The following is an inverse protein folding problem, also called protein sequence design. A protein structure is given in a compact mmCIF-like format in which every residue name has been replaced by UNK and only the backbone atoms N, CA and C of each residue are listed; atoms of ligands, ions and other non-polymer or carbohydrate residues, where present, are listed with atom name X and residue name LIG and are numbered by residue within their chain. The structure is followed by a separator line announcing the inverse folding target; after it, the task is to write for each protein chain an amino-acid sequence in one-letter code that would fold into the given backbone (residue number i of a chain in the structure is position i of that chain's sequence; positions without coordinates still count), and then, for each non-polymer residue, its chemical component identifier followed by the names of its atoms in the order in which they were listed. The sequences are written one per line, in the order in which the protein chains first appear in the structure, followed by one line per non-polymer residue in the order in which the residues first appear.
data_IF_061651679673
#
_entry.id   IF_061651679673
#
_cell.length_a   1.000
_cell.length_b   1.000
_cell.length_c   1.000
_cell.angle_alpha   90.00
_cell.angle_beta   90.00
_cell.angle_gamma   90.00
#
_symmetry.space_group_name_H-M   'P 1'
#
loop_
_entity.id
_entity.type
_entity.pdbx_description
1 polymer ?
#
# COMPACT_ATOMS: atom_id res chain seq x y z
N UNK A 1 -0.18 -17.55 -3.19
CA UNK A 1 0.37 -16.20 -2.15
C UNK A 1 -0.48 -14.50 -2.76
N UNK A 2 -0.02 -14.49 -4.18
CA UNK A 2 -0.60 -13.01 -4.63
C UNK A 2 -2.14 -13.20 -5.02
N UNK A 3 -2.70 -13.93 -5.51
CA UNK A 3 -4.35 -14.39 -5.26
C UNK A 3 -4.96 -13.74 -4.83
N UNK A 4 -4.10 -14.45 -2.98
CA UNK A 4 -4.30 -14.27 -1.67
C UNK A 4 -4.26 -12.86 -1.00
N UNK A 5 -3.23 -11.82 -1.82
CA UNK A 5 -2.54 -10.66 -1.17
C UNK A 5 -3.86 -10.07 -2.33
N UNK A 6 -4.24 -10.06 -3.58
CA UNK A 6 -5.57 -9.31 -3.77
C UNK A 6 -6.49 -9.56 -3.28
N UNK A 7 -7.50 -10.85 -2.51
CA UNK A 7 -8.40 -11.21 -2.34
C UNK A 7 -8.96 -10.18 -0.57
N UNK A 8 -7.38 -9.90 -0.19
CA UNK A 8 -7.02 -9.29 1.47
C UNK A 8 -7.23 -7.90 0.63
N UNK A 9 -6.12 -7.43 0.37
CA UNK A 9 -6.16 -5.55 0.54
C UNK A 9 -6.18 -5.02 -1.30
N UNK A 10 -6.74 -5.45 -2.10
CA UNK A 10 -6.73 -4.79 -3.43
C UNK A 10 -8.30 -4.43 -3.37
N UNK A 11 -7.79 -2.51 -3.83
CA UNK A 11 -9.05 -2.29 -3.74
C UNK A 11 -9.57 -2.19 -5.44
N UNK A 12 -9.09 -3.26 -6.49
CA UNK A 12 -9.52 -3.28 -7.60
C UNK A 12 -10.14 -4.73 -7.68
N UNK A 13 -10.57 -5.69 -6.96
CA UNK A 13 -11.12 -7.11 -6.50
C UNK A 13 -12.16 -6.79 -5.70
N UNK A 14 -13.31 -6.92 -6.43
CA UNK A 14 -14.66 -6.74 -5.96
C UNK A 14 -14.82 -8.25 -4.70
N UNK A 15 -15.18 -7.89 -3.77
CA UNK A 15 -15.43 -8.53 -2.27
C UNK A 15 -13.87 -9.14 -1.55
N UNK A 16 -13.09 -8.44 -1.97
CA UNK A 16 -11.60 -8.17 -1.45
C UNK A 16 -12.27 -8.19 0.29
N UNK A 17 -11.46 -7.85 1.13
CA UNK A 17 -11.71 -7.61 2.73
C UNK A 17 -11.82 -6.13 2.53
N UNK A 18 -10.80 -5.74 1.97
CA UNK A 18 -10.35 -4.35 1.88
C UNK A 18 -12.11 -3.28 1.09
N UNK A 19 -12.44 -4.00 -0.09
CA UNK A 19 -13.37 -4.19 -0.59
C UNK A 19 -15.13 -3.83 0.20
N UNK A 20 -15.10 -5.00 0.87
CA UNK A 20 -15.76 -5.05 2.13
C UNK A 20 -15.39 -4.15 3.14
N UNK A 21 -15.07 -3.61 4.04
CA UNK A 21 -14.72 -3.08 4.76
C UNK A 21 -15.02 -1.25 4.25
N UNK A 22 -14.44 -0.79 3.24
CA UNK A 22 -14.90 0.05 2.57
C UNK A 22 -15.96 0.45 2.49
N UNK A 23 -17.06 -0.72 1.92
CA UNK A 23 -18.51 -0.53 1.55
C UNK A 23 -18.93 -0.67 3.05
N UNK A 24 -18.58 -0.83 4.37
CA UNK A 24 -19.43 -1.22 5.07
C UNK A 24 -20.03 -0.02 5.29
N UNK A 25 -20.88 0.54 7.02
CA UNK A 25 -21.55 1.14 7.61
C UNK A 25 -20.82 1.44 8.89
N UNK A 26 -19.89 0.55 9.34
CA UNK A 26 -19.21 0.59 10.74
C UNK A 26 -17.80 -0.07 10.94
N UNK A 27 -17.37 -0.58 9.94
CA UNK A 27 -16.28 -1.80 10.04
C UNK A 27 -16.43 -2.96 9.11
N UNK A 28 -15.49 -3.77 9.23
CA UNK A 28 -15.61 -5.33 9.15
C UNK A 28 -14.68 -6.35 9.84
N UNK A 29 -14.85 -7.37 9.80
CA UNK A 29 -13.79 -8.62 9.68
C UNK A 29 -12.62 -8.05 8.86
N UNK A 30 -11.16 -7.99 9.32
CA UNK A 30 -10.40 -7.74 8.14
C UNK A 30 -9.47 -9.05 8.80
N UNK A 31 -8.63 -9.75 8.10
CA UNK A 31 -7.18 -10.86 8.11
C UNK A 31 -6.33 -10.68 8.39
N UNK A 32 -5.80 -11.54 8.52
CA UNK A 32 -3.94 -11.30 9.13
C UNK A 32 -3.09 -10.57 7.80
N UNK A 33 -3.31 -10.22 6.94
CA UNK A 33 -2.72 -9.88 5.53
C UNK A 33 -3.33 -8.29 5.82
N UNK A 34 -4.15 -8.22 5.89
CA UNK A 34 -4.91 -6.51 6.01
C UNK A 34 -4.38 -5.73 7.01
N UNK A 35 -4.08 -6.67 8.09
CA UNK A 35 -3.49 -6.49 9.64
C UNK A 35 -2.65 -6.04 9.08
N UNK A 36 -1.24 -6.58 8.41
CA UNK A 36 0.31 -6.96 8.07
C UNK A 36 0.84 -5.62 7.79
N UNK A 37 -0.45 -5.37 6.46
CA UNK A 37 -0.38 -3.77 5.74
C UNK A 37 -1.23 -2.74 6.42
N UNK A 38 -2.14 -2.70 7.35
CA UNK A 38 -2.29 -1.69 8.33
C UNK A 38 -1.21 -1.37 9.70
N UNK A 39 -0.61 -2.27 10.12
CA UNK A 39 0.53 -2.02 10.96
C UNK A 39 1.55 -1.36 10.18
N UNK A 40 2.23 -1.71 9.08
CA UNK A 40 3.18 -1.07 7.88
C UNK A 40 2.72 0.33 7.68
N UNK A 41 1.33 0.64 7.17
CA UNK A 41 0.51 1.58 6.98
C UNK A 41 0.79 2.90 8.34
N UNK A 42 0.68 2.27 9.62
CA UNK A 42 0.45 2.95 11.25
C UNK A 42 1.99 3.66 11.26
N UNK A 43 3.57 2.57 10.93
CA UNK A 43 4.65 2.94 11.02
C UNK A 43 4.77 4.12 10.20
N UNK A 44 4.34 4.10 9.06
CA UNK A 44 4.27 5.13 7.66
C UNK A 44 3.89 6.08 8.36
N UNK A 45 2.83 6.51 9.06
CA UNK A 45 1.61 7.49 8.69
C UNK A 45 2.24 8.23 10.45
N UNK A 46 2.82 7.45 11.48
CA UNK A 46 4.11 7.97 12.31
C UNK A 46 5.08 8.60 11.90
N UNK A 47 5.91 7.51 10.85
CA UNK A 47 7.37 8.28 10.26
C UNK A 47 7.09 9.40 9.57
N UNK A 48 5.96 9.82 9.39
CA UNK A 48 5.40 11.13 7.88
C UNK A 48 5.03 11.92 8.81
N UNK A 49 4.55 12.13 10.44
CA UNK A 49 3.97 12.81 11.26
C UNK A 49 2.65 13.06 10.85
N UNK A 50 1.86 12.06 10.19
CA UNK A 50 0.51 12.12 9.58
C UNK A 50 0.18 12.65 7.93
N UNK A 51 1.66 12.99 7.44
CA UNK A 51 1.78 13.25 6.14
C UNK A 51 1.25 12.28 5.04
N UNK A 52 1.60 11.11 5.67
CA UNK A 52 0.95 9.67 4.88
C UNK A 52 -0.27 9.11 5.50
N UNK A 53 -1.43 8.73 4.97
CA UNK A 53 -2.43 8.48 5.38
C UNK A 53 -3.26 7.45 4.57
N UNK A 54 -3.64 6.42 4.88
CA UNK A 54 -4.24 5.31 4.14
C UNK A 54 -5.99 5.70 4.00
N UNK A 55 -6.26 6.27 5.00
CA UNK A 55 -7.53 7.06 4.46
C UNK A 55 -8.12 8.00 3.66
N UNK A 56 -7.25 8.43 2.82
CA UNK A 56 -7.17 9.43 1.87
C UNK A 56 -8.09 9.03 0.76
N UNK A 57 -8.74 7.34 0.51
CA UNK A 57 -9.24 6.92 -0.72
C UNK A 57 -10.40 7.96 -1.72
N UNK A 58 -11.61 8.66 -0.46
CA UNK A 58 -12.42 9.48 -1.06
C UNK A 58 -11.57 10.32 -1.78
N UNK A 59 -10.06 10.91 -1.05
CA UNK A 59 -9.49 12.02 -2.19
C UNK A 59 -9.01 11.48 -3.26
N UNK A 60 -8.60 10.60 -3.07
CA UNK A 60 -8.46 9.65 -4.47
C UNK A 60 -9.25 9.27 -5.78
N UNK A 61 -10.06 8.79 -5.40
CA UNK A 61 -11.67 8.99 -6.10
C UNK A 61 -12.11 10.29 -6.27
N UNK A 62 -12.08 11.32 -5.57
CA UNK A 62 -12.70 12.63 -6.41
C UNK A 62 -11.56 13.20 -7.56
N UNK A 63 -9.96 13.02 -6.98
CA UNK A 63 -9.18 13.11 -8.36
C UNK A 63 -9.35 12.41 -9.76
N UNK A 64 -10.53 11.45 -9.37
CA UNK A 64 -10.46 10.79 -10.66
C UNK A 64 -9.65 9.47 -10.80
N UNK A 65 -8.74 9.00 -9.53
CA UNK A 65 -7.62 7.57 -9.43
C UNK A 65 -8.38 6.42 -8.91
N UNK A 66 -7.85 5.34 -9.17
CA UNK A 66 -8.43 4.43 -8.51
C UNK A 66 -9.40 3.30 -9.43
N UNK A 67 -10.07 2.45 -9.17
CA UNK A 67 -11.07 1.64 -9.61
C UNK A 67 -12.38 2.32 -10.34
N UNK A 68 -12.23 3.12 -9.73
CA UNK A 68 -13.54 3.89 -10.69
C UNK A 68 -13.19 4.43 -11.14
N UNK A 69 -13.97 4.67 -12.47
CA UNK A 69 -13.61 5.60 -13.42
C UNK A 69 -14.50 7.30 -13.33
N UNK A 70 -13.95 7.55 -12.89
CA UNK A 70 -14.18 9.24 -12.57
C UNK A 70 -13.44 10.30 -13.20
N UNK A 71 -14.68 10.98 -13.61
CA UNK A 71 -14.29 11.93 -14.83
C UNK A 71 -13.17 12.98 -13.37
N UNK A 72 -11.66 13.81 -14.12
CA UNK A 72 -11.69 14.08 -13.29
C UNK A 72 -12.12 15.68 -13.32
N UNK A 73 -12.63 16.35 -12.21
CA UNK A 73 -12.87 17.64 -12.29
C UNK A 73 -12.05 18.32 -12.91
N UNK A 74 -13.63 19.07 -13.87
CA UNK A 74 -12.57 20.17 -14.64
C UNK A 74 -11.84 21.49 -13.71
N UNK A 75 -12.57 21.55 -12.17
CA UNK A 75 -12.09 22.67 -11.42
C UNK A 75 -12.01 22.34 -10.10
N UNK A 76 -11.40 22.84 -8.80
CA UNK A 76 -11.13 21.85 -7.70
C UNK A 76 -12.19 22.56 -7.09
N UNK A 77 -13.21 22.11 -6.13
CA UNK A 77 -14.17 22.67 -5.78
C UNK A 77 -13.46 22.32 -3.89
N UNK A 78 -13.48 23.70 -3.25
CA UNK A 78 -12.61 23.66 -2.10
C UNK A 78 -13.61 22.85 -1.09
N UNK A 79 -14.87 23.84 -1.22
CA UNK A 79 -15.81 22.56 -0.27
C UNK A 79 -15.99 21.52 0.23
N UNK A 80 -15.83 21.15 -1.18
CA UNK A 80 -15.79 19.13 -1.27
C UNK A 80 -14.70 18.88 -0.95
N UNK A 81 -13.07 19.66 -1.52
CA UNK A 81 -12.49 18.70 -0.51
C UNK A 81 -11.89 19.37 0.70
N UNK A 82 -13.10 20.04 1.54
CA UNK A 82 -13.02 20.42 2.72
C UNK A 82 -13.50 19.04 3.48
N UNK A 83 -15.22 18.83 2.80
CA UNK A 83 -15.65 17.50 3.39
C UNK A 83 -14.89 16.37 3.48
N UNK A 84 -14.33 16.65 2.27
CA UNK A 84 -13.72 14.61 2.24
C UNK A 84 -12.19 14.55 3.20
N UNK A 85 -11.67 15.63 3.13
CA UNK A 85 -10.71 15.90 3.80
C UNK A 85 -11.48 15.84 5.47
N UNK A 86 -12.16 15.20 5.98
CA UNK A 86 -12.69 15.25 7.41
C UNK A 86 -12.72 13.96 7.21
N UNK A 87 -13.02 12.85 6.40
CA UNK A 87 -12.65 11.49 6.29
C UNK A 87 -11.22 10.87 6.35
N UNK A 88 -9.95 11.88 6.44
CA UNK A 88 -8.66 11.63 6.46
C UNK A 88 -8.52 11.31 7.91
N UNK A 89 -8.52 10.45 8.57
CA UNK A 89 -8.58 10.09 9.91
C UNK A 89 -8.00 8.83 10.42
N UNK A 90 -6.53 8.66 10.23
CA UNK A 90 -6.26 7.00 10.13
C UNK A 90 -6.33 6.69 11.74
N UNK A 91 -5.89 7.77 12.73
CA UNK A 91 -5.80 7.32 14.23
C UNK A 91 -7.05 7.55 14.53
N UNK A 92 -8.44 7.75 13.86
CA UNK A 92 -9.51 7.60 14.30
C UNK A 92 -10.50 6.05 14.54
N UNK A 93 -9.99 5.24 13.64
CA UNK A 93 -10.00 3.83 13.54
C UNK A 93 -9.57 3.38 14.97
N UNK A 94 -10.43 1.66 15.31
CA UNK A 94 -10.55 1.27 16.36
C UNK A 94 -10.65 -0.25 15.93
N UNK A 95 -10.09 -1.63 17.09
CA UNK A 95 -10.02 -2.46 17.12
C UNK A 95 -10.87 -2.17 18.73
N UNK A 96 -12.26 -3.17 18.35
CA UNK A 96 -13.62 -2.67 20.07
C UNK A 96 -13.66 -1.41 19.98
N UNK A 97 -13.39 -0.89 21.36
CA UNK A 97 -13.57 0.27 21.72
C UNK A 97 -12.25 0.95 21.68
N UNK A 98 -10.80 0.52 21.80
CA UNK A 98 -9.56 0.46 21.79
C UNK A 98 -9.04 1.85 20.18
N UNK A 99 -8.43 2.87 20.57
CA UNK A 99 -7.63 3.35 19.40
C UNK A 99 -6.74 2.07 18.59
N UNK A 100 -6.32 1.90 17.12
CA UNK A 100 -5.61 1.08 16.50
C UNK A 100 -4.48 1.46 16.82
N UNK A 101 -4.07 2.85 17.75
CA UNK A 101 -2.11 2.74 17.65
C UNK A 101 -1.35 2.12 17.86
N UNK A 102 -1.43 2.04 19.40
CA UNK A 102 -0.99 0.90 20.38
C UNK A 102 -1.21 -0.55 19.59
N UNK A 103 -1.73 -0.75 19.80
CA UNK A 103 -1.95 -2.37 19.01
C UNK A 103 -1.56 -2.63 17.58
N UNK A 104 -1.76 -1.56 16.50
CA UNK A 104 -1.01 -1.95 15.67
C UNK A 104 1.29 -1.43 15.80
N UNK A 105 1.48 -0.52 16.48
CA UNK A 105 2.86 -0.58 16.95
C UNK A 105 3.23 -1.99 17.58
N UNK A 106 2.32 -2.43 18.78
CA UNK A 106 2.93 -3.72 19.21
C UNK A 106 2.99 -4.68 18.24
N UNK A 107 1.49 -5.00 17.38
CA UNK A 107 1.90 -6.08 16.29
C UNK A 107 2.82 -6.02 15.27
N UNK A 108 3.29 -4.56 14.93
CA UNK A 108 4.53 -4.27 13.76
C UNK A 108 5.74 -4.31 14.54
N UNK A 109 6.12 -4.42 15.96
CA UNK A 109 7.38 -4.51 16.46
C UNK A 109 7.33 -6.08 16.91
N UNK A 110 6.29 -6.68 17.19
CA UNK A 110 6.38 -7.89 17.88
C UNK A 110 6.46 -9.67 16.28
N UNK A 111 5.51 -8.88 15.47
CA UNK A 111 5.70 -9.20 14.06
C UNK A 111 4.27 -10.55 14.03
N UNK A 112 3.88 -10.22 15.62
CA UNK A 112 2.57 -11.14 16.00
C UNK A 112 1.19 -10.57 15.15
N UNK A 113 0.19 -11.25 14.76
CA UNK A 113 -0.78 -10.97 14.11
C UNK A 113 -1.74 -11.92 14.46
N UNK A 114 -3.05 -11.43 15.13
CA UNK A 114 -4.25 -12.37 14.75
C UNK A 114 -4.33 -13.01 13.21
N UNK A 115 -5.71 -14.17 13.04
CA UNK A 115 -5.83 -14.29 11.96
C UNK A 115 -6.99 -13.38 11.56
N UNK A 116 -7.63 -12.45 12.50
CA UNK A 116 -8.46 -11.47 11.89
C UNK A 116 -9.00 -10.86 13.20
N UNK A 117 -9.28 -9.47 13.10
CA UNK A 117 -9.82 -8.86 13.92
C UNK A 117 -11.00 -7.86 13.33
N UNK A 118 -11.72 -7.27 13.92
CA UNK A 118 -12.91 -6.43 13.75
C UNK A 118 -12.25 -4.53 13.60
N UNK A 119 -12.25 -4.19 12.61
CA UNK A 119 -11.62 -3.25 12.63
C UNK A 119 -12.50 -2.39 12.05
N UNK A 120 -13.36 -1.20 13.40
CA UNK A 120 -14.48 -0.33 13.39
C UNK A 120 -13.78 1.23 12.17
N UNK A 121 -14.95 2.02 12.27
CA UNK A 121 -14.62 3.06 11.30
C UNK A 121 -15.45 4.20 11.79
N UNK A 122 -15.41 5.10 12.38
CA UNK A 122 -16.15 5.88 12.60
C UNK A 122 -17.53 6.75 11.66
N UNK A 123 -16.83 6.86 10.77
CA UNK A 123 -17.70 7.73 9.51
C UNK A 123 -18.23 6.38 8.19
N UNK A 124 -19.42 6.17 8.29
CA UNK A 124 -19.79 5.06 7.30
C UNK A 124 -18.67 6.01 5.56
N UNK A 125 -18.45 7.12 5.03
CA UNK A 125 -18.08 7.46 4.38
C UNK A 125 -16.84 6.88 3.98
N UNK A 126 -15.68 6.84 5.51
CA UNK A 126 -14.38 7.02 5.52
C UNK A 126 -14.09 5.19 4.52
N UNK A 127 -12.89 5.63 3.82
CA UNK A 127 -12.57 4.20 2.79
C UNK A 127 -10.87 4.15 3.23
N UNK A 128 -9.99 2.99 2.96
CA UNK A 128 -9.17 2.73 3.00
C UNK A 128 -8.42 2.35 1.67
N UNK A 129 -7.00 3.04 1.08
CA UNK A 129 -6.62 2.30 -0.01
C UNK A 129 -5.03 2.37 0.37
N UNK A 130 -4.75 0.87 0.32
CA UNK A 130 -3.05 0.58 0.12
C UNK A 130 -2.35 0.44 -0.76
N UNK A 131 -2.53 1.01 -1.65
CA UNK A 131 -2.08 1.34 -2.91
C UNK A 131 -0.39 1.53 -2.76
N UNK A 132 0.08 2.24 -2.20
CA UNK A 132 1.16 3.15 -1.54
C UNK A 132 2.05 2.32 -0.70
N UNK A 133 1.55 1.18 -0.19
CA UNK A 133 2.46 0.57 0.63
C UNK A 133 2.40 -1.39 0.43
N UNK A 134 0.77 -1.84 0.03
CA UNK A 134 0.34 -3.09 -0.23
C UNK A 134 1.25 -3.81 -1.83
N UNK A 135 2.03 -3.00 -2.68
CA UNK A 135 2.73 -3.50 -3.76
C UNK A 135 4.18 -3.64 -2.58
N UNK A 136 4.56 -3.16 -2.25
CA UNK A 136 5.99 -2.79 -1.77
C UNK A 136 5.98 -4.30 -0.68
N UNK A 137 5.20 -4.39 0.34
CA UNK A 137 4.75 -5.31 1.39
C UNK A 137 4.38 -6.80 0.66
N UNK A 138 3.95 -6.45 -0.57
CA UNK A 138 4.06 -7.84 -1.19
C UNK A 138 5.68 -8.28 -1.90
N UNK A 139 6.18 -7.45 -1.85
CA UNK A 139 7.45 -7.92 -3.10
C UNK A 139 8.20 -8.33 -1.39
N UNK A 140 7.95 -7.38 -0.32
CA UNK A 140 8.59 -8.52 0.97
C UNK A 140 8.18 -9.57 1.41
N UNK A 141 6.89 -10.04 1.31
CA UNK A 141 6.72 -11.55 1.13
C UNK A 141 6.84 -12.45 0.49
N UNK A 142 7.16 -12.04 -0.44
CA UNK A 142 8.19 -12.78 -1.91
C UNK A 142 9.52 -13.43 -1.56
N UNK A 143 10.00 -12.24 -1.09
CA UNK A 143 11.29 -12.63 -0.48
C UNK A 143 11.97 -12.97 0.81
N UNK A 144 10.73 -13.22 1.93
CA UNK A 144 10.72 -13.97 2.90
C UNK A 144 10.31 -15.23 2.37
N UNK A 145 9.52 -15.39 1.93
CA UNK A 145 9.51 -16.83 0.87
C UNK A 145 10.90 -17.37 0.11
N UNK A 146 11.87 -16.48 -0.46
CA UNK A 146 12.72 -16.73 -1.23
C UNK A 146 13.61 -17.15 -0.24
N UNK A 147 13.77 -16.08 0.90
CA UNK A 147 14.84 -16.58 1.90
C UNK A 147 14.39 -17.82 2.79
N UNK A 148 13.42 -18.25 3.30
CA UNK A 148 13.01 -19.32 3.60
C UNK A 148 13.11 -20.83 2.80
N UNK A 149 13.54 -20.65 1.84
CA UNK A 149 13.79 -21.84 0.87
C UNK A 149 15.58 -21.50 0.74
N UNK A 150 16.35 -20.66 1.57
CA UNK A 150 17.76 -20.44 1.43
C UNK A 150 17.90 -19.52 -0.14
N UNK A 151 17.33 -18.80 -1.04
CA UNK A 151 17.20 -18.50 -2.11
C UNK A 151 17.81 -16.97 -1.39
N UNK A 152 18.94 -16.69 -1.48
CA UNK A 152 19.22 -15.45 -1.24
C UNK A 152 19.73 -14.42 -1.97
N UNK A 153 20.00 -15.01 -3.23
CA UNK A 153 19.98 -14.20 -5.04
C UNK A 153 19.01 -14.13 -5.89
N UNK A 154 18.89 -12.93 -5.64
CA UNK A 154 17.37 -12.34 -6.29
C UNK A 154 17.45 -11.15 -6.62
N UNK A 155 16.20 -10.89 -7.15
CA UNK A 155 15.04 -9.59 -7.65
C UNK A 155 13.72 -9.95 -8.16
N UNK A 156 13.54 -9.50 -7.17
CA UNK A 156 11.41 -9.05 -7.54
C UNK A 156 11.24 -7.75 -7.52
N UNK A 157 10.24 -8.19 -8.67
CA UNK A 157 9.62 -6.91 -9.12
C UNK A 157 7.77 -7.06 -9.13
N UNK A 158 7.08 -6.43 -8.69
CA UNK A 158 5.56 -6.17 -8.49
C UNK A 158 4.88 -5.05 -8.46
N UNK A 159 4.53 -4.30 -9.90
CA UNK A 159 4.10 -3.42 -10.31
C UNK A 159 4.82 -2.08 -10.33
N UNK A 160 6.47 -2.63 -10.54
CA UNK A 160 6.87 -0.80 -10.34
C UNK A 160 7.92 -1.35 -9.22
N UNK A 161 7.35 -1.50 -7.71
CA UNK A 161 8.28 -2.00 -6.38
C UNK A 161 8.97 -2.97 -7.11
N UNK A 162 10.53 -2.99 -6.42
CA UNK A 162 11.51 -3.58 -6.46
C UNK A 162 12.31 -4.33 -5.24
N UNK A 163 12.48 -5.30 -5.05
CA UNK A 163 13.26 -5.74 -4.14
C UNK A 163 14.98 -6.92 -4.29
N UNK A 164 15.75 -6.14 -4.09
CA UNK A 164 17.41 -7.35 -4.47
C UNK A 164 17.46 -7.52 -3.23
N UNK A 165 17.79 -8.85 -3.35
CA UNK A 165 18.72 -9.74 -2.74
C UNK A 165 20.26 -9.05 -2.41
N UNK A 166 20.83 -11.03 -2.35
CA UNK A 166 22.81 -10.49 -2.16
C UNK A 166 22.50 -10.03 -4.01
N UNK A 167 24.36 -9.84 -4.12
CA UNK A 167 24.94 -9.84 -5.28
C UNK A 167 24.37 -10.88 -6.16
N UNK A 168 24.65 -11.05 -7.43
CA UNK A 168 24.93 -12.09 -8.66
C UNK A 168 25.94 -12.90 -8.23
N UNK A 169 26.60 -13.88 -8.60
CA UNK A 169 27.12 -15.00 -8.28
C UNK A 169 28.67 -14.67 -9.01
N UNK A 170 28.89 -13.41 -10.05
CA UNK A 170 29.28 -12.57 -10.40
C UNK A 170 29.90 -12.24 -9.88
N UNK A 171 29.96 -11.25 -8.57
CA UNK A 171 29.47 -10.71 -7.49
C UNK A 171 29.28 -8.80 -7.81
N UNK A 172 28.71 -8.77 -9.26
CA UNK A 172 27.96 -7.80 -9.69
C UNK A 172 26.79 -7.62 -8.63
N UNK A 173 26.29 -6.07 -8.74
CA UNK A 173 24.82 -5.90 -8.15
C UNK A 173 23.64 -5.80 -9.59
N UNK A 174 22.62 -6.21 -8.80
CA UNK A 174 21.49 -5.82 -9.82
C UNK A 174 21.32 -4.23 -10.15
N UNK A 175 21.11 -4.18 -11.42
CA UNK A 175 20.72 -2.42 -12.30
C UNK A 175 19.41 -2.93 -12.44
N UNK A 176 18.93 -1.53 -12.38
CA UNK A 176 17.59 -1.64 -12.66
C UNK A 176 17.47 0.03 -13.56
N UNK A 177 16.90 0.15 -14.84
CA UNK A 177 16.80 1.67 -15.19
C UNK A 177 15.79 1.84 -14.45
N UNK A 178 15.41 3.23 -14.45
CA UNK A 178 14.15 4.24 -13.69
C UNK A 178 14.18 4.79 -15.49
N UNK A 179 12.55 4.69 -15.76
CA UNK A 179 12.16 5.63 -17.12
C UNK A 179 11.86 7.29 -17.10
N UNK A 180 12.63 7.87 -18.05
CA UNK A 180 12.20 9.01 -18.36
C UNK A 180 11.00 9.16 -18.38
N UNK A 181 10.45 10.09 -17.65
CA UNK A 181 8.72 10.42 -17.85
C UNK A 181 8.58 10.66 -19.14
N UNK A 182 7.89 10.19 -20.11
CA UNK A 182 7.50 10.19 -21.62
C UNK A 182 6.32 9.54 -22.02
N UNK A 183 5.36 11.11 -22.43
CA UNK A 183 3.94 10.12 -23.00
C UNK A 183 4.22 9.17 -24.18
N UNK A 184 5.20 9.30 -24.97
CA UNK A 184 5.23 8.33 -26.08
C UNK A 184 6.37 7.07 -25.94
N UNK A 185 5.18 6.35 -25.69
CA UNK A 185 5.73 4.30 -25.50
C UNK A 185 7.27 4.23 -26.30
N UNK A 186 7.31 4.74 -27.65
CA UNK A 186 8.39 4.07 -28.36
C UNK A 186 9.29 4.85 -28.64
N UNK A 187 9.10 6.00 -27.47
CA UNK A 187 10.80 6.70 -27.16
C UNK A 187 11.26 6.93 -26.06
N UNK A 188 10.76 5.32 -25.55
CA UNK A 188 11.72 5.13 -24.33
C UNK A 188 13.09 5.21 -24.02
N UNK A 189 13.35 6.41 -23.27
CA UNK A 189 14.26 6.38 -22.80
C UNK A 189 15.13 6.34 -21.05
N UNK A 190 16.16 5.74 -20.44
CA UNK A 190 16.19 5.60 -19.14
C UNK A 190 16.86 6.98 -18.96
N UNK A 191 16.21 7.38 -17.49
CA UNK A 191 16.68 8.70 -16.90
C UNK A 191 17.82 8.59 -15.70
N UNK A 192 17.82 7.24 -15.37
CA UNK A 192 19.24 6.90 -14.58
C UNK A 192 19.17 4.93 -14.66
N UNK A 193 20.34 4.89 -13.81
CA UNK A 193 20.58 3.53 -13.61
C UNK A 193 21.03 3.30 -12.14
N UNK A 194 20.33 2.37 -11.28
CA UNK A 194 20.30 2.51 -10.07
C UNK A 194 21.00 1.02 -9.78
N UNK A 195 21.78 0.91 -9.03
CA UNK A 195 22.50 -0.56 -8.76
C UNK A 195 21.84 -0.49 -7.50
N UNK A 196 21.19 -2.07 -6.98
CA UNK A 196 20.76 -2.29 -5.38
C UNK A 196 21.34 -3.75 -5.06
N UNK A 197 21.18 -3.56 -3.65
CA UNK A 197 21.93 -4.89 -3.11
C UNK A 197 21.66 -4.57 -1.65
N UNK A 198 20.59 -5.45 -1.30
CA UNK A 198 19.98 -5.94 -0.47
C UNK A 198 18.99 -5.03 0.03
N UNK A 199 18.14 -4.28 -0.88
CA UNK A 199 17.51 -2.87 -0.67
C UNK A 199 16.23 -2.99 -1.48
N UNK A 200 15.57 -1.92 -1.29
CA UNK A 200 13.66 -1.96 -2.29
C UNK A 200 14.08 -0.92 -3.01
N UNK A 201 13.53 -0.50 -4.03
CA UNK A 201 13.24 0.87 -4.88
C UNK A 201 12.02 0.70 -5.40
N UNK A 202 11.22 1.72 -4.92
CA UNK A 202 9.93 2.27 -5.42
C UNK A 202 9.80 3.44 -6.27
N UNK A 203 9.02 3.55 -7.63
CA UNK A 203 8.88 4.39 -8.05
C UNK A 203 7.59 4.55 -8.14
N UNK A 204 6.94 5.69 -8.62
CA UNK A 204 5.85 6.53 -8.60
C UNK A 204 5.50 7.26 -10.18
N UNK A 205 4.46 7.11 -11.05
CA UNK A 205 4.66 7.74 -12.04
C UNK A 205 2.89 7.85 -12.35
N UNK A 206 2.38 8.88 -13.03
CA UNK A 206 1.22 9.31 -13.53
C UNK A 206 0.91 9.06 -15.15
N UNK A 207 1.88 8.16 -16.02
CA UNK A 207 1.79 8.17 -17.26
C UNK A 207 1.48 7.29 -17.69
#
# INVERSE_FOLDING_TARGET
MLKAVDLSISTYVNGSVIDRWNKSSDGAMVDRMFLEVLAESWSAYQASEGAFDPTIKPLVAYWGFGPEKFTHPEQADSAQIAELLNLVQFDSLSFAEAPIGDQLSEMFISGKYPDSLFLNKPDSMMEIDFNAVGQGWSVDKVAELLESLDIDRYFIEIGGEIKAGRPKPSGEYWKFGVDKPEPDLAKRELQAIVSLRSRGLATSGNY
#
